data_IF_402933573375
#
_entry.id   IF_402933573375
#
_cell.length_a   1.000
_cell.length_b   1.000
_cell.length_c   1.000
_cell.angle_alpha   90.00
_cell.angle_beta   90.00
_cell.angle_gamma   90.00
#
_symmetry.space_group_name_H-M   'P 1'
#
loop_
_entity.id
_entity.type
_entity.pdbx_description
1 polymer ?
#
# COMPACT_ATOMS: atom_id res chain seq x y z
N UNK A 1 -20.12 0.53 -24.18
CA UNK A 1 -20.80 1.07 -25.49
C UNK A 1 -19.11 1.71 -26.30
N UNK A 2 -19.05 1.01 -27.72
CA UNK A 2 -18.27 1.23 -28.53
C UNK A 2 -18.95 2.01 -29.67
N UNK A 3 -18.28 3.53 -30.18
CA UNK A 3 -19.07 4.04 -30.90
C UNK A 3 -17.87 4.81 -31.91
N UNK A 4 -17.88 5.24 -33.05
CA UNK A 4 -17.24 5.63 -34.05
C UNK A 4 -16.78 4.51 -35.34
N UNK A 5 -15.68 5.38 -36.15
CA UNK A 5 -15.28 4.55 -37.38
C UNK A 5 -13.89 3.90 -36.53
N UNK A 6 -13.52 3.17 -37.16
CA UNK A 6 -11.89 2.09 -36.83
C UNK A 6 -10.86 3.58 -36.24
N UNK A 7 -10.85 4.34 -37.06
CA UNK A 7 -9.56 5.71 -36.95
C UNK A 7 -10.35 7.13 -36.00
N UNK A 8 -11.66 6.67 -35.43
CA UNK A 8 -11.90 7.46 -34.49
C UNK A 8 -12.95 7.17 -33.71
N UNK A 9 -12.37 5.69 -32.85
CA UNK A 9 -13.43 4.61 -32.34
C UNK A 9 -13.63 5.40 -30.44
N UNK A 10 -14.80 5.49 -30.13
CA UNK A 10 -14.61 5.31 -28.33
C UNK A 10 -15.40 4.47 -27.62
N UNK A 11 -14.46 4.12 -27.11
CA UNK A 11 -15.11 2.73 -25.76
C UNK A 11 -15.40 2.99 -24.33
N UNK A 12 -16.12 3.01 -24.05
CA UNK A 12 -17.23 3.06 -22.61
C UNK A 12 -17.39 1.61 -22.29
N UNK A 13 -16.57 0.81 -20.70
CA UNK A 13 -16.66 0.24 -20.38
C UNK A 13 -17.24 0.66 -18.65
N UNK A 14 -18.14 -0.23 -18.31
CA UNK A 14 -18.29 -0.42 -16.94
C UNK A 14 -18.30 -1.74 -16.37
N UNK A 15 -17.97 -2.04 -15.20
CA UNK A 15 -17.70 -2.66 -15.19
C UNK A 15 -17.77 -2.91 -12.98
N UNK A 16 -17.75 -3.82 -12.89
CA UNK A 16 -17.69 -4.38 -11.20
C UNK A 16 -17.12 -5.76 -10.74
N UNK A 17 -16.63 -5.09 -9.98
CA UNK A 17 -15.52 -6.35 -9.51
C UNK A 17 -16.37 -7.76 -9.30
N UNK A 18 -15.81 -9.00 -9.33
CA UNK A 18 -16.35 -9.84 -8.63
C UNK A 18 -15.61 -10.76 -7.59
N UNK A 19 -15.92 -11.50 -6.62
CA UNK A 19 -15.49 -12.47 -6.15
C UNK A 19 -13.88 -13.10 -6.44
N UNK A 20 -12.99 -12.81 -5.90
CA UNK A 20 -11.45 -13.44 -6.53
C UNK A 20 -10.84 -12.84 -7.72
N UNK A 21 -11.11 -11.62 -7.93
CA UNK A 21 -10.77 -10.57 -8.82
C UNK A 21 -9.47 -9.87 -8.26
N UNK A 22 -8.51 -9.70 -8.94
CA UNK A 22 -6.82 -9.05 -8.18
C UNK A 22 -6.86 -8.15 -9.18
N UNK A 23 -6.46 -7.13 -9.27
CA UNK A 23 -6.08 -5.80 -9.40
C UNK A 23 -4.66 -5.53 -8.72
N UNK A 24 -3.44 -5.57 -9.89
CA UNK A 24 -2.32 -5.31 -9.73
C UNK A 24 -2.18 -3.93 -10.40
N UNK A 25 -0.95 -3.03 -9.40
CA UNK A 25 -0.90 -1.59 -9.73
C UNK A 25 1.29 -1.93 -9.45
N UNK A 26 1.48 -2.10 -10.10
CA UNK A 26 3.05 -1.58 -10.04
C UNK A 26 3.25 -0.33 -10.17
N UNK A 27 4.31 -0.07 -9.07
CA UNK A 27 4.80 1.70 -9.07
C UNK A 27 6.10 1.87 -9.53
N UNK A 28 7.08 0.59 -9.50
CA UNK A 28 8.34 0.11 -9.67
C UNK A 28 8.56 0.21 -11.35
N UNK A 29 8.39 0.95 -11.76
CA UNK A 29 8.06 1.53 -12.78
C UNK A 29 8.21 3.24 -13.51
N UNK A 30 7.81 3.59 -12.80
CA UNK A 30 7.63 5.24 -12.87
C UNK A 30 8.94 6.35 -13.09
N UNK A 31 10.31 5.52 -13.20
CA UNK A 31 11.10 6.40 -12.93
C UNK A 31 11.88 5.84 -14.28
N UNK A 32 11.55 4.75 -15.13
CA UNK A 32 12.13 4.63 -16.67
C UNK A 32 10.55 5.11 -17.78
N UNK A 33 10.71 6.05 -18.30
CA UNK A 33 9.51 7.34 -18.85
C UNK A 33 9.14 6.52 -20.15
N UNK A 34 9.94 4.93 -20.63
CA UNK A 34 9.48 4.78 -22.16
C UNK A 34 8.32 3.50 -22.16
N UNK A 35 8.02 2.33 -21.38
CA UNK A 35 7.10 1.42 -21.73
C UNK A 35 6.39 1.20 -19.98
N UNK A 36 5.40 1.43 -20.16
CA UNK A 36 4.46 1.38 -18.59
C UNK A 36 3.01 0.63 -18.98
N UNK A 37 3.61 -0.54 -19.00
CA UNK A 37 2.06 -1.67 -18.29
C UNK A 37 2.02 -1.54 -17.14
N UNK A 38 0.53 -0.70 -17.54
CA UNK A 38 0.06 -0.25 -15.90
C UNK A 38 -0.90 -1.38 -15.41
N UNK A 39 -1.31 -2.01 -15.79
CA UNK A 39 -3.03 -2.86 -15.21
C UNK A 39 -2.51 -4.46 -15.77
N UNK A 40 -2.72 -5.20 -14.80
CA UNK A 40 -2.13 -6.65 -15.78
C UNK A 40 -3.54 -7.33 -15.46
N UNK A 41 -4.67 -7.41 -15.72
CA UNK A 41 -5.86 -8.48 -15.38
C UNK A 41 -5.51 -10.56 -15.70
N UNK A 42 -5.61 -10.53 -14.12
CA UNK A 42 -4.95 -12.32 -14.20
C UNK A 42 -6.58 -12.52 -14.66
N UNK A 43 -6.88 -13.38 -15.76
CA UNK A 43 -7.79 -14.86 -16.09
C UNK A 43 -7.14 -15.57 -15.28
N UNK A 44 -7.51 -16.26 -14.37
CA UNK A 44 -7.53 -17.79 -13.79
C UNK A 44 -6.27 -17.69 -12.65
N UNK A 45 -6.03 -16.50 -12.41
CA UNK A 45 -4.76 -16.39 -11.44
C UNK A 45 -3.37 -16.72 -11.76
N UNK A 46 -2.99 -16.39 -12.88
CA UNK A 46 -1.90 -16.85 -14.18
C UNK A 46 -1.65 -15.50 -14.54
N UNK A 47 -0.44 -15.24 -14.29
CA UNK A 47 0.42 -14.22 -15.01
C UNK A 47 0.50 -14.51 -16.34
N UNK A 48 0.02 -13.28 -17.36
CA UNK A 48 0.42 -13.87 -18.57
C UNK A 48 2.24 -13.40 -18.28
N UNK A 49 2.66 -14.86 -19.10
CA UNK A 49 4.21 -14.63 -19.66
C UNK A 49 4.93 -13.45 -20.98
N UNK A 50 3.73 -13.01 -21.47
CA UNK A 50 3.97 -11.88 -22.49
C UNK A 50 3.88 -10.53 -21.99
N UNK A 51 5.11 -9.55 -21.91
CA UNK A 51 4.85 -8.09 -22.08
C UNK A 51 3.83 -8.01 -22.87
N UNK A 52 3.02 -7.45 -22.50
CA UNK A 52 1.66 -6.62 -23.68
C UNK A 52 2.96 -5.91 -24.72
N UNK A 53 3.06 -6.21 -25.45
CA UNK A 53 3.80 -5.60 -26.52
C UNK A 53 2.26 -4.20 -26.68
N UNK A 54 3.07 -3.15 -26.60
CA UNK A 54 2.65 -2.16 -26.88
C UNK A 54 1.03 -2.24 -27.82
N UNK A 55 -0.17 -2.54 -26.85
CA UNK A 55 -1.20 -1.83 -28.12
C UNK A 55 -1.02 -0.31 -28.35
N UNK A 56 -0.67 -0.42 -29.50
CA UNK A 56 -0.84 0.84 -30.11
C UNK A 56 -2.25 0.91 -30.47
N UNK A 57 -3.05 0.96 -29.69
CA UNK A 57 -4.50 1.40 -30.01
C UNK A 57 -4.93 2.70 -30.58
N UNK A 58 -3.31 3.53 -31.67
CA UNK A 58 -3.79 4.57 -31.85
C UNK A 58 -4.92 4.87 -32.58
N UNK A 59 -6.08 5.90 -31.87
CA UNK A 59 -7.22 6.29 -32.68
C UNK A 59 -8.18 5.67 -31.80
N UNK A 60 -8.54 5.32 -30.60
CA UNK A 60 -9.21 4.87 -29.69
C UNK A 60 -8.90 5.27 -28.55
N UNK A 61 -9.94 6.29 -27.72
CA UNK A 61 -10.31 6.78 -26.69
C UNK A 61 -11.12 5.82 -25.50
N UNK A 62 -10.37 5.53 -24.47
CA UNK A 62 -10.92 4.43 -23.75
C UNK A 62 -10.84 5.04 -22.71
N UNK A 63 -12.30 4.31 -22.35
CA UNK A 63 -12.73 4.76 -20.80
C UNK A 63 -13.56 3.81 -20.18
N UNK A 64 -12.40 3.28 -18.89
CA UNK A 64 -12.93 2.60 -18.09
C UNK A 64 -13.51 2.82 -16.90
N UNK A 65 -14.67 2.78 -16.51
CA UNK A 65 -15.53 2.83 -14.99
C UNK A 65 -15.06 1.57 -14.23
N UNK A 66 -14.79 1.19 -13.13
CA UNK A 66 -14.74 0.11 -12.51
C UNK A 66 -15.50 0.44 -10.96
N UNK A 67 -16.12 -0.24 -10.53
CA UNK A 67 -16.48 -0.52 -9.05
C UNK A 67 -15.98 -1.19 -8.46
N UNK A 68 -15.31 -1.11 -7.64
CA UNK A 68 -14.26 -1.53 -6.76
C UNK A 68 -15.17 -2.28 -4.69
N UNK A 69 -15.56 -3.92 -4.87
CA UNK A 69 -16.22 -4.76 -3.94
C UNK A 69 -15.31 -5.24 -2.91
N UNK A 70 -15.82 -4.90 -1.78
CA UNK A 70 -14.77 -5.95 -0.70
C UNK A 70 -14.52 -6.74 -1.47
N UNK A 71 -14.85 -8.15 -1.82
CA UNK A 71 -14.33 -9.19 -2.59
C UNK A 71 -12.71 -9.17 -3.30
N UNK A 72 -12.62 -8.28 -3.80
CA UNK A 72 -11.69 -8.19 -5.27
C UNK A 72 -10.19 -7.35 -4.15
N UNK A 73 -9.14 -8.43 -4.16
CA UNK A 73 -8.10 -7.68 -3.46
C UNK A 73 -6.93 -6.57 -4.68
N UNK A 74 -6.78 -5.34 -4.16
CA UNK A 74 -5.97 -4.72 -4.84
C UNK A 74 -4.86 -4.76 -4.51
N UNK A 75 -3.85 -4.80 -5.06
CA UNK A 75 -2.30 -4.85 -4.53
C UNK A 75 -1.56 -4.18 -5.54
N UNK A 76 -0.78 -3.18 -4.82
CA UNK A 76 0.06 -1.91 -5.17
C UNK A 76 1.63 -2.21 -4.43
N UNK A 77 2.56 -2.67 -5.86
CA UNK A 77 3.59 -3.11 -5.99
C UNK A 77 4.67 -1.97 -5.75
N UNK A 78 5.22 -1.60 -4.90
CA UNK A 78 6.08 -0.67 -4.80
C UNK A 78 7.64 -0.99 -5.04
N UNK A 79 7.87 -1.89 -4.93
CA UNK A 79 9.32 -2.68 -5.33
C UNK A 79 9.36 -4.24 -5.44
N UNK A 80 9.60 -4.46 -6.84
CA UNK A 80 9.08 -5.87 -7.36
C UNK A 80 10.76 -6.72 -6.74
N UNK A 81 11.84 -6.04 -6.82
CA UNK A 81 12.76 -6.60 -6.45
C UNK A 81 13.21 -7.08 -4.91
N UNK A 82 12.39 -6.24 -4.03
CA UNK A 82 12.41 -6.10 -2.51
C UNK A 82 11.50 -6.53 -2.09
N UNK A 83 10.38 -6.61 -3.02
CA UNK A 83 9.04 -7.37 -2.57
C UNK A 83 8.12 -6.80 -1.78
N UNK A 84 8.62 -5.37 -2.04
CA UNK A 84 7.42 -4.60 -1.12
C UNK A 84 5.85 -4.39 -1.58
N UNK A 85 5.17 -4.57 -1.29
CA UNK A 85 3.91 -4.90 -1.42
C UNK A 85 2.70 -4.40 -0.78
N UNK A 86 1.82 -3.53 -0.69
CA UNK A 86 0.35 -3.41 -0.15
C UNK A 86 -0.71 -4.47 -0.83
N UNK A 87 -1.33 -5.00 0.14
CA UNK A 87 -2.35 -5.77 -0.31
C UNK A 87 -3.64 -5.31 0.31
N UNK A 88 -4.72 -4.83 -0.42
CA UNK A 88 -5.62 -3.83 0.11
C UNK A 88 -7.16 -5.14 -0.12
N UNK A 89 -8.24 -5.14 0.88
CA UNK A 89 -9.53 -5.51 0.61
C UNK A 89 -10.43 -4.53 1.41
N UNK A 90 -11.38 -4.14 0.10
CA UNK A 90 -12.20 -2.53 -0.01
C UNK A 90 -12.93 -2.49 -0.54
N UNK A 91 -13.51 -1.09 -1.03
CA UNK A 91 -14.43 -0.66 -1.98
C UNK A 91 -13.78 0.79 -2.36
N UNK A 92 -13.89 0.87 -3.68
CA UNK A 92 -13.80 2.04 -4.69
C UNK A 92 -14.44 2.23 -5.81
N UNK A 93 -14.48 3.39 -6.37
CA UNK A 93 -14.80 3.78 -7.69
C UNK A 93 -13.38 4.69 -8.36
N UNK A 94 -13.72 3.34 -9.77
CA UNK A 94 -12.17 4.20 -10.59
C UNK A 94 -12.14 4.39 -11.74
N UNK A 95 -12.07 5.38 -12.12
CA UNK A 95 -12.07 6.06 -14.00
C UNK A 95 -11.05 6.25 -14.16
N UNK A 96 -10.83 4.85 -15.34
CA UNK A 96 -9.57 5.17 -15.46
C UNK A 96 -9.52 5.18 -17.28
N UNK A 97 -9.26 6.42 -17.71
CA UNK A 97 -9.47 6.48 -19.18
C UNK A 97 -8.21 7.04 -20.04
N UNK A 98 -8.43 6.48 -21.03
CA UNK A 98 -6.92 6.51 -22.44
C UNK A 98 -6.82 7.19 -23.48
N UNK A 99 -6.77 8.13 -23.91
CA UNK A 99 -7.02 9.48 -24.97
C UNK A 99 -6.15 8.17 -26.11
N UNK A 100 -6.47 9.35 -27.23
CA UNK A 100 -5.48 8.81 -28.88
C UNK A 100 -4.63 8.40 -29.24
N UNK A 101 -4.05 9.49 -27.77
CA UNK A 101 -2.18 9.66 -28.18
C UNK A 101 -1.56 8.70 -26.88
N UNK A 102 -2.73 7.72 -26.17
CA UNK A 102 -2.26 6.92 -25.41
C UNK A 102 -1.88 7.30 -24.14
N UNK A 103 -2.25 8.90 -23.71
CA UNK A 103 -2.18 9.46 -22.27
C UNK A 103 -3.16 8.60 -21.67
N UNK A 104 -2.72 7.93 -20.27
CA UNK A 104 -3.48 7.47 -19.60
C UNK A 104 -3.43 8.69 -18.46
N UNK A 105 -5.07 8.54 -17.65
CA UNK A 105 -5.09 8.92 -16.22
C UNK A 105 -6.29 8.27 -15.77
N UNK A 106 -6.44 8.78 -14.17
CA UNK A 106 -6.72 7.36 -13.31
C UNK A 106 -7.45 8.35 -12.61
N UNK A 107 -8.91 8.45 -11.78
CA UNK A 107 -9.46 8.96 -11.18
C UNK A 107 -9.92 8.57 -10.06
N UNK A 108 -10.48 8.76 -8.86
CA UNK A 108 -11.55 8.10 -8.21
C UNK A 108 -10.75 8.00 -6.74
N UNK A 109 -11.08 7.23 -5.98
CA UNK A 109 -10.97 6.26 -4.73
C UNK A 109 -10.98 5.54 -4.24
N UNK A 110 -10.87 4.40 -3.43
CA UNK A 110 -10.19 3.48 -3.01
C UNK A 110 -9.94 3.27 -1.21
N UNK A 111 -10.95 2.77 -0.63
CA UNK A 111 -11.08 2.94 0.60
C UNK A 111 -10.70 1.18 1.48
N UNK A 112 -9.73 1.25 2.28
CA UNK A 112 -9.24 0.10 2.81
C UNK A 112 -10.05 -0.80 3.63
N UNK A 113 -10.70 -1.66 3.62
CA UNK A 113 -11.33 -2.37 4.82
C UNK A 113 -10.43 -3.31 5.98
N UNK A 114 -9.54 -3.81 5.27
CA UNK A 114 -8.55 -4.94 5.52
C UNK A 114 -7.36 -5.39 4.56
N UNK A 115 -6.20 -5.21 5.16
CA UNK A 115 -5.16 -6.20 3.97
C UNK A 115 -4.03 -6.06 4.99
N UNK A 116 -2.81 -6.02 4.43
CA UNK A 116 -1.27 -6.31 4.88
C UNK A 116 -0.53 -5.25 4.10
N UNK A 117 0.49 -4.89 4.24
CA UNK A 117 1.74 -4.15 3.80
C UNK A 117 2.76 -4.56 4.35
N UNK A 118 3.95 -4.99 3.24
CA UNK A 118 5.18 -6.16 3.36
C UNK A 118 6.05 -4.67 3.68
N UNK A 119 6.45 -4.25 4.57
CA UNK A 119 7.29 -2.93 4.25
C UNK A 119 8.59 -3.80 4.27
N UNK A 120 9.49 -2.77 3.44
CA UNK A 120 10.78 -3.42 3.34
C UNK A 120 11.56 -2.25 3.31
N UNK A 121 12.83 -2.01 4.50
CA UNK A 121 13.97 -1.04 4.48
C UNK A 121 15.60 -1.65 4.19
N UNK A 122 16.06 -0.69 3.38
CA UNK A 122 17.15 -1.22 2.80
C UNK A 122 17.32 -2.80 2.58
N UNK A 123 16.29 -3.53 2.09
CA UNK A 123 16.51 -4.78 1.42
C UNK A 123 17.00 -5.73 2.50
N UNK A 124 17.28 -5.53 3.70
CA UNK A 124 17.05 -6.64 4.44
C UNK A 124 16.04 -6.54 5.82
N UNK A 125 15.71 -5.91 5.92
CA UNK A 125 14.67 -5.26 6.84
C UNK A 125 13.03 -5.38 6.09
N UNK A 126 12.54 -6.86 6.52
CA UNK A 126 11.07 -6.90 5.96
C UNK A 126 9.93 -7.76 6.98
N UNK A 127 9.30 -6.23 7.04
CA UNK A 127 8.22 -6.68 8.48
C UNK A 127 6.79 -6.71 7.47
N UNK A 128 6.43 -7.39 7.91
CA UNK A 128 4.90 -7.09 7.73
C UNK A 128 3.45 -6.39 8.81
N UNK A 129 2.68 -5.54 8.66
CA UNK A 129 2.18 -4.69 8.83
C UNK A 129 0.63 -5.34 8.73
N UNK A 130 -0.38 -4.82 9.54
CA UNK A 130 -1.68 -5.39 9.11
C UNK A 130 -2.71 -3.89 9.10
N UNK A 131 -2.83 -3.48 7.68
CA UNK A 131 -3.81 -2.46 7.34
C UNK A 131 -4.90 -2.42 8.55
N UNK A 132 -5.35 -0.56 9.30
CA UNK A 132 -6.30 -0.71 9.57
C UNK A 132 -7.61 -0.26 8.69
N UNK A 133 -8.42 -0.73 8.96
CA UNK A 133 -10.25 -0.21 8.29
C UNK A 133 -9.50 1.68 8.46
N UNK A 134 -10.12 2.01 7.18
CA UNK A 134 -10.23 3.53 6.93
C UNK A 134 -9.58 3.91 6.19
N UNK A 135 -8.03 3.60 6.11
CA UNK A 135 -7.30 3.66 4.88
C UNK A 135 -7.70 3.91 3.52
N UNK A 136 -7.35 5.05 3.16
CA UNK A 136 -7.64 5.62 1.84
C UNK A 136 -6.72 5.86 0.82
N UNK A 137 -6.97 5.69 -0.84
CA UNK A 137 -6.11 6.11 -2.08
C UNK A 137 -6.54 6.56 -2.62
N UNK A 138 -6.19 8.11 -2.59
CA UNK A 138 -7.58 8.54 -4.44
C UNK A 138 -6.41 9.28 -5.14
N UNK A 139 -6.98 9.07 -6.60
CA UNK A 139 -6.36 9.42 -7.54
C UNK A 139 -7.08 10.78 -8.16
N UNK A 140 -6.25 11.53 -8.78
CA UNK A 140 -6.88 12.38 -9.17
C UNK A 140 -5.58 12.88 -10.93
N UNK A 141 -5.54 12.16 -11.47
CA UNK A 141 -5.11 12.44 -12.67
C UNK A 141 -3.64 11.35 -13.45
N UNK A 142 -2.85 11.50 -13.08
CA UNK A 142 -1.65 10.82 -13.05
C UNK A 142 -1.84 9.75 -12.23
N UNK A 143 -1.92 8.12 -12.66
CA UNK A 143 -2.46 6.98 -12.21
C UNK A 143 -0.74 6.77 -10.79
N UNK A 144 0.26 6.81 -11.14
CA UNK A 144 1.09 6.95 -9.99
C UNK A 144 1.40 7.95 -8.76
N UNK A 145 0.45 9.28 -9.28
CA UNK A 145 0.50 10.64 -7.70
C UNK A 145 -0.32 10.35 -7.50
N UNK A 146 -1.32 9.69 -7.11
CA UNK A 146 -2.01 9.10 -5.77
C UNK A 146 -1.57 9.76 -4.69
N UNK A 147 -2.95 10.17 -3.82
CA UNK A 147 -2.82 10.40 -2.09
C UNK A 147 -3.00 9.58 -1.79
N UNK A 148 -2.34 8.99 -0.81
CA UNK A 148 -1.94 8.23 0.45
C UNK A 148 -2.30 8.69 1.91
N UNK A 149 -3.18 7.75 2.67
CA UNK A 149 -3.41 8.15 4.01
C UNK A 149 -3.64 6.90 4.20
N UNK A 150 -2.89 5.70 5.07
CA UNK A 150 -3.07 4.68 5.45
C UNK A 150 -2.36 4.55 6.79
N UNK A 151 -2.67 3.92 7.42
CA UNK A 151 -2.61 3.10 9.19
C UNK A 151 -2.48 1.61 9.21
N UNK A 152 -1.52 1.08 9.67
CA UNK A 152 -0.89 -0.05 9.87
C UNK A 152 -0.55 -0.49 11.03
N UNK A 153 -0.48 -1.60 11.70
CA UNK A 153 -0.36 -2.18 12.67
C UNK A 153 0.98 -3.13 13.04
N UNK A 154 1.92 -3.24 13.30
CA UNK A 154 2.78 -4.68 13.19
C UNK A 154 2.11 -5.46 14.38
N UNK A 155 1.59 -6.67 13.86
CA UNK A 155 1.29 -7.33 15.25
C UNK A 155 2.42 -8.47 16.14
N UNK A 156 1.96 -8.49 17.27
CA UNK A 156 2.76 -9.55 18.27
C UNK A 156 4.22 -9.12 18.35
N UNK A 157 4.23 -7.76 18.35
CA UNK A 157 5.89 -7.22 18.70
C UNK A 157 5.86 -7.26 20.49
N UNK A 158 6.92 -8.09 20.51
CA UNK A 158 7.40 -8.08 22.05
C UNK A 158 9.39 -7.48 21.92
N UNK A 159 9.08 -6.60 23.09
CA UNK A 159 10.86 -6.55 22.94
C UNK A 159 10.62 -5.76 24.50
N UNK A 160 11.98 -5.80 25.40
CA UNK A 160 12.58 -5.43 26.49
C UNK A 160 12.32 -3.58 26.51
N UNK A 161 11.75 -3.16 27.13
CA UNK A 161 11.69 -1.10 27.29
C UNK A 161 13.45 -1.20 27.45
N UNK A 162 14.01 -2.28 27.63
CA UNK A 162 15.52 -1.57 28.39
C UNK A 162 15.95 -0.93 27.40
N UNK A 163 15.67 -1.21 25.69
CA UNK A 163 16.31 -0.52 24.64
C UNK A 163 15.92 0.78 24.40
N UNK A 164 15.13 1.41 25.31
CA UNK A 164 14.49 2.83 24.72
C UNK A 164 14.99 3.54 26.24
N UNK A 165 14.76 2.81 27.21
CA UNK A 165 15.72 3.39 28.90
C UNK A 165 16.75 3.49 29.32
N UNK A 166 17.54 2.76 28.32
CA UNK A 166 18.99 1.97 29.01
C UNK A 166 19.79 3.63 29.50
N UNK A 167 19.50 4.89 28.93
CA UNK A 167 20.35 6.24 28.58
C UNK A 167 19.77 6.86 30.28
N UNK A 168 18.61 6.37 30.44
CA UNK A 168 18.11 6.57 31.89
C UNK A 168 18.47 6.13 32.98
N UNK A 169 19.05 4.77 33.28
CA UNK A 169 19.53 3.89 33.85
C UNK A 169 21.06 4.11 34.13
N UNK A 170 20.98 5.38 34.79
CA UNK A 170 22.71 5.80 35.55
C UNK A 170 23.10 4.56 36.28
N UNK A 171 22.53 4.31 37.49
CA UNK A 171 23.17 3.57 38.41
C UNK A 171 22.41 2.24 38.71
N UNK A 172 22.71 1.20 38.44
CA UNK A 172 22.06 -0.25 38.24
C UNK A 172 22.13 -0.93 39.72
N UNK A 173 23.00 -0.27 41.42
CA UNK A 173 22.74 -0.66 41.46
C UNK A 173 21.98 0.13 42.57
N UNK A 174 21.70 1.10 42.62
CA UNK A 174 20.39 1.95 42.87
C UNK A 174 19.20 1.83 42.36
N UNK A 175 19.30 1.17 41.09
CA UNK A 175 17.88 0.84 40.24
C UNK A 175 18.17 -0.50 39.94
N UNK A 176 18.19 -1.09 40.67
CA UNK A 176 18.27 -2.78 40.07
C UNK A 176 17.13 -3.47 39.71
N UNK A 177 15.57 -3.06 40.63
CA UNK A 177 14.77 -3.33 40.87
C UNK A 177 13.60 -3.05 38.88
N UNK A 178 14.37 -2.04 38.78
CA UNK A 178 13.68 -0.88 37.50
C UNK A 178 14.66 -1.39 36.29
N UNK A 179 15.80 -1.85 36.43
CA UNK A 179 16.76 -2.21 35.59
C UNK A 179 15.81 -4.12 35.16
N UNK A 180 16.03 -4.89 36.09
CA UNK A 180 15.30 -5.94 36.01
C UNK A 180 14.03 -5.71 35.33
N UNK A 181 12.98 -4.92 35.71
CA UNK A 181 12.21 -4.83 35.22
C UNK A 181 11.90 -4.48 33.60
N UNK A 182 12.84 -3.92 33.45
CA UNK A 182 13.33 -3.28 32.17
C UNK A 182 13.77 -4.27 31.03
N UNK A 183 13.82 -5.37 31.32
CA UNK A 183 14.49 -6.42 30.75
C UNK A 183 13.84 -6.98 30.11
N UNK A 184 12.38 -7.50 30.85
CA UNK A 184 11.08 -8.13 30.85
C UNK A 184 10.96 -7.90 29.27
N UNK A 185 10.46 -8.75 28.14
CA UNK A 185 10.09 -8.58 27.42
C UNK A 185 8.30 -8.12 27.46
N UNK A 186 7.82 -6.96 27.12
CA UNK A 186 6.23 -6.52 26.96
C UNK A 186 5.82 -6.42 25.91
N UNK A 187 4.61 -5.94 25.36
CA UNK A 187 3.85 -6.01 24.23
C UNK A 187 4.51 -4.63 23.82
N UNK A 188 4.55 -3.99 22.37
CA UNK A 188 4.97 -2.95 22.05
C UNK A 188 4.04 -2.98 20.95
N UNK A 189 3.14 -2.16 20.96
CA UNK A 189 1.99 -1.45 19.99
C UNK A 189 3.20 -0.18 18.81
N UNK A 190 3.46 -1.16 17.73
CA UNK A 190 4.33 -0.30 16.50
C UNK A 190 2.97 -0.13 15.68
N UNK A 191 2.80 1.42 15.65
CA UNK A 191 1.84 1.62 14.88
C UNK A 191 2.67 2.89 13.62
N UNK A 192 1.91 2.40 12.28
CA UNK A 192 3.21 3.12 11.16
C UNK A 192 1.97 3.84 10.48
N UNK A 193 1.93 4.91 9.85
CA UNK A 193 1.52 5.91 9.28
C UNK A 193 1.84 6.17 8.16
N UNK A 194 0.92 5.72 6.53
CA UNK A 194 1.37 6.25 5.48
C UNK A 194 0.79 7.39 5.09
N UNK A 195 1.39 8.55 4.54
CA UNK A 195 0.55 9.80 3.91
C UNK A 195 1.76 10.63 2.88
N UNK A 196 1.09 11.22 2.17
CA UNK A 196 1.04 12.13 0.88
C UNK A 196 1.11 11.10 -0.28
N UNK A 197 2.39 11.40 -1.59
CA UNK A 197 2.38 10.56 -2.87
C UNK A 197 2.39 9.42 -2.67
N UNK A 198 1.76 8.79 -3.31
CA UNK A 198 1.85 7.11 -3.18
C UNK A 198 2.90 6.71 -3.80
N UNK A 199 3.83 7.05 -4.54
CA UNK A 199 5.24 6.82 -5.09
C UNK A 199 6.22 6.98 -4.40
N UNK A 200 5.98 8.22 -3.37
CA UNK A 200 6.92 8.50 -1.97
C UNK A 200 6.22 9.08 -0.97
N UNK A 201 5.69 8.01 -0.54
CA UNK A 201 4.74 8.23 1.30
C UNK A 201 6.13 8.78 2.48
N UNK A 202 5.25 9.75 2.98
CA UNK A 202 5.61 9.92 4.54
C UNK A 202 5.08 9.46 5.24
N UNK A 203 6.51 8.52 5.91
CA UNK A 203 6.37 7.34 6.48
C UNK A 203 6.57 7.61 8.28
N UNK A 204 5.84 7.80 8.96
CA UNK A 204 5.68 8.27 10.55
C UNK A 204 5.64 6.81 11.41
N UNK A 205 6.53 6.27 12.39
CA UNK A 205 6.09 5.75 12.95
C UNK A 205 5.57 5.88 14.53
N UNK A 206 4.87 5.21 15.51
CA UNK A 206 4.59 4.92 16.48
C UNK A 206 4.71 4.44 17.85
N UNK A 207 5.31 4.44 18.70
CA UNK A 207 5.66 3.30 19.18
C UNK A 207 4.59 3.34 20.98
N UNK A 208 4.21 2.34 21.69
CA UNK A 208 3.38 2.04 22.66
C UNK A 208 3.47 1.22 22.93
N UNK A 209 3.72 1.50 24.56
CA UNK A 209 3.69 0.19 25.38
C UNK A 209 2.68 -0.12 26.80
N UNK A 210 1.22 -0.92 25.85
CA UNK A 210 -0.32 -0.56 26.47
C UNK A 210 0.24 -1.00 27.54
N UNK A 211 0.81 -2.80 28.43
CA UNK A 211 0.75 -3.11 29.17
C UNK A 211 1.58 -2.44 30.45
N UNK A 212 2.38 -1.51 30.03
CA UNK A 212 3.55 -0.89 30.72
C UNK A 212 2.85 -0.44 32.45
N UNK A 213 3.35 -0.49 33.61
CA UNK A 213 2.81 -0.17 34.67
C UNK A 213 4.18 0.44 35.33
N UNK A 214 3.76 0.83 36.53
CA UNK A 214 4.06 1.75 37.58
C UNK A 214 5.59 3.07 37.20
N UNK A 215 6.64 2.77 37.52
CA UNK A 215 7.86 3.32 37.23
C UNK A 215 8.43 3.33 35.98
N UNK A 216 8.58 2.39 34.86
CA UNK A 216 8.90 2.48 33.29
C UNK A 216 7.83 3.31 32.94
N UNK A 217 6.59 3.34 32.88
CA UNK A 217 5.66 4.15 32.35
C UNK A 217 6.06 5.58 32.39
N UNK A 218 6.80 6.29 33.26
CA UNK A 218 7.03 7.70 33.23
C UNK A 218 8.40 7.90 32.47
N UNK A 219 9.00 6.91 31.97
CA UNK A 219 9.90 6.93 30.76
C UNK A 219 9.92 6.50 29.34
N UNK A 220 9.02 6.34 29.08
CA UNK A 220 7.70 5.91 27.65
C UNK A 220 6.62 7.24 27.09
#
# INVERSE_FOLDING_TARGET
>A
TFSGTVANARMVINTTTAKGTHIFIPLSGAADQTDRDFVIFLENGILPIAPLTQLNVGGIDLELNMTITEDAIVELIFDENTGEVMRGQGNGNLRLSMNRLGNFTMQGNYKIERGDYLFTNFRVIRKPFELKQGGEIIWDGDPYDATLNVQAKYKDLEAPVFNLISEYITDVETQQDLYEQSKQRTKVDLNMTLTGSLLHPDIAFDIAFPELSGVLKGYT
#
